data_IF_437173574593
#
_entry.id   IF_437173574593
#
_cell.length_a   1.000
_cell.length_b   1.000
_cell.length_c   1.000
_cell.angle_alpha   90.00
_cell.angle_beta   90.00
_cell.angle_gamma   90.00
#
_symmetry.space_group_name_H-M   'P 1'
#
loop_
_entity.id
_entity.type
_entity.pdbx_description
1 polymer ?
#
# COMPACT_ATOMS: atom_id res chain seq x y z
N UNK A 1 23.83 -35.71 19.94
CA UNK A 1 22.55 -34.99 19.71
C UNK A 1 22.61 -33.87 18.64
N UNK A 2 22.37 -34.17 17.74
CA UNK A 2 22.28 -32.77 16.90
C UNK A 2 21.15 -32.25 16.69
N UNK A 3 20.32 -31.37 17.20
CA UNK A 3 19.45 -30.96 17.18
C UNK A 3 19.03 -30.10 15.60
N UNK A 4 17.83 -30.71 15.30
CA UNK A 4 17.40 -30.79 13.59
C UNK A 4 16.90 -29.25 13.93
N UNK A 5 17.81 -28.36 13.43
CA UNK A 5 17.34 -26.88 12.48
C UNK A 5 16.02 -27.03 12.01
N UNK A 6 14.64 -27.12 12.16
CA UNK A 6 13.37 -26.94 11.65
C UNK A 6 13.45 -25.78 10.57
N UNK A 7 13.78 -26.04 9.37
CA UNK A 7 13.57 -25.63 8.34
C UNK A 7 12.05 -24.73 8.18
N UNK A 8 11.74 -23.67 8.85
CA UNK A 8 10.00 -23.71 8.92
C UNK A 8 9.93 -22.78 7.36
N UNK A 9 9.21 -23.72 6.88
CA UNK A 9 8.68 -23.45 5.35
C UNK A 9 8.46 -22.09 5.10
N UNK A 10 9.42 -22.35 3.83
CA UNK A 10 9.37 -21.12 2.85
C UNK A 10 7.77 -20.94 2.86
N UNK A 11 7.17 -19.51 3.33
CA UNK A 11 5.82 -19.07 2.84
C UNK A 11 5.77 -18.04 2.28
N UNK A 12 5.30 -18.44 0.55
CA UNK A 12 5.52 -17.44 -0.30
C UNK A 12 5.69 -16.25 -0.51
N UNK A 13 7.48 -15.70 -0.72
CA UNK A 13 7.33 -14.19 -0.53
C UNK A 13 6.61 -13.68 -1.12
N UNK A 14 6.08 -12.32 -0.62
CA UNK A 14 5.32 -11.40 -1.32
C UNK A 14 6.17 -10.45 -1.71
N UNK A 15 5.35 -10.64 -2.58
CA UNK A 15 5.92 -9.70 -3.82
C UNK A 15 6.26 -7.83 -3.45
N UNK A 16 7.51 -7.47 -3.71
CA UNK A 16 7.73 -6.00 -2.73
C UNK A 16 7.16 -5.27 -4.17
N UNK A 17 6.29 -4.30 -3.52
CA UNK A 17 5.34 -3.21 -4.89
C UNK A 17 5.85 -1.95 -4.07
N UNK A 18 6.60 -1.10 -4.68
CA UNK A 18 6.82 0.35 -4.61
C UNK A 18 5.44 1.43 -5.84
N UNK A 19 4.94 2.02 -5.70
CA UNK A 19 3.94 2.31 -6.34
C UNK A 19 3.75 4.18 -6.46
N UNK A 20 4.29 5.13 -8.09
CA UNK A 20 3.89 5.77 -8.37
C UNK A 20 2.52 6.38 -8.78
N UNK A 21 1.80 7.00 -8.46
CA UNK A 21 0.70 7.79 -8.73
C UNK A 21 0.70 9.15 -9.27
N UNK A 22 -0.10 9.91 -10.00
CA UNK A 22 -0.66 10.89 -10.04
C UNK A 22 -1.77 11.56 -9.34
N UNK A 23 -2.49 10.82 -8.92
CA UNK A 23 -3.62 10.24 -8.14
C UNK A 23 -4.30 12.30 -8.25
N UNK A 24 -5.67 12.21 -8.25
CA UNK A 24 -6.30 13.55 -8.77
C UNK A 24 -6.61 13.75 -10.17
N UNK A 25 -5.84 12.96 -10.90
CA UNK A 25 -5.58 13.78 -12.46
C UNK A 25 -6.82 12.63 -13.05
N UNK A 26 -7.33 11.62 -12.94
CA UNK A 26 -7.93 10.54 -13.45
C UNK A 26 -8.92 10.43 -12.07
N UNK A 27 -10.10 9.39 -12.17
CA UNK A 27 -10.93 8.75 -11.27
C UNK A 27 -10.17 7.11 -10.83
N UNK A 28 -9.40 6.58 -12.26
CA UNK A 28 -9.01 5.77 -11.51
C UNK A 28 -7.95 5.41 -11.11
N UNK A 29 -6.81 6.68 -10.74
CA UNK A 29 -5.88 6.21 -9.58
C UNK A 29 -6.29 6.07 -8.15
N UNK A 30 -7.59 6.85 -8.10
CA UNK A 30 -8.12 6.72 -6.59
C UNK A 30 -8.71 5.17 -6.85
N UNK A 31 -9.65 4.59 -7.75
CA UNK A 31 -10.35 3.67 -7.68
C UNK A 31 -9.04 2.21 -7.65
N UNK A 32 -8.20 2.37 -8.37
CA UNK A 32 -6.66 1.69 -8.54
C UNK A 32 -5.96 1.44 -7.16
N UNK A 33 -6.30 2.39 -6.47
CA UNK A 33 -5.34 2.39 -4.84
C UNK A 33 -6.67 1.96 -3.74
N UNK A 34 -7.66 2.36 -3.71
CA UNK A 34 -8.66 1.56 -3.03
C UNK A 34 -8.72 -0.12 -2.89
N UNK A 35 -8.67 -0.38 -5.04
CA UNK A 35 -8.28 -1.72 -4.93
C UNK A 35 -7.20 -2.26 -4.64
N UNK A 36 -6.06 -1.87 -4.25
CA UNK A 36 -4.94 -1.95 -4.15
C UNK A 36 -4.55 -2.38 -2.29
N UNK A 37 -5.28 -1.71 -2.09
CA UNK A 37 -5.48 -1.20 -0.37
C UNK A 37 -6.03 -2.80 0.49
N UNK A 38 -7.47 -3.10 -0.34
CA UNK A 38 -8.07 -4.33 0.03
C UNK A 38 -7.48 -5.43 -0.78
N UNK A 39 -6.42 -5.25 -1.46
CA UNK A 39 -5.23 -6.54 -1.31
C UNK A 39 -4.20 -6.69 -0.83
N UNK A 40 -3.64 -5.69 0.41
CA UNK A 40 -2.75 -5.39 0.56
C UNK A 40 -2.01 -6.09 1.35
N UNK A 41 -2.74 -7.12 1.94
CA UNK A 41 -2.37 -8.72 2.92
C UNK A 41 -1.32 -9.36 1.73
N UNK A 42 -1.59 -8.97 0.37
CA UNK A 42 -0.77 -10.13 -0.78
C UNK A 42 0.56 -9.56 -1.12
N UNK A 43 0.87 -8.27 -0.38
CA UNK A 43 2.21 -7.64 -1.02
C UNK A 43 3.07 -6.94 0.33
N UNK A 44 4.42 -6.93 -0.10
CA UNK A 44 4.89 -5.86 0.74
C UNK A 44 5.37 -4.30 0.37
N UNK A 45 4.37 -3.78 1.02
CA UNK A 45 4.57 -2.76 0.31
C UNK A 45 5.79 -1.65 0.81
N UNK A 46 6.41 -1.10 -0.31
CA UNK A 46 8.13 -0.34 0.17
C UNK A 46 7.59 1.02 -0.17
N UNK A 47 6.52 1.71 -0.67
CA UNK A 47 6.52 3.39 -0.96
C UNK A 47 4.81 3.10 -1.71
N UNK A 48 4.39 4.11 -1.40
CA UNK A 48 2.91 5.04 -2.17
C UNK A 48 3.35 6.32 -2.20
N UNK A 49 3.54 6.70 -3.25
CA UNK A 49 4.28 8.13 -3.63
C UNK A 49 3.74 8.83 -4.40
N UNK A 50 3.12 10.21 -4.30
CA UNK A 50 1.95 10.55 -5.17
C UNK A 50 2.97 11.51 -5.93
N UNK A 51 3.06 11.56 -7.38
CA UNK A 51 4.21 12.39 -8.09
C UNK A 51 3.03 13.20 -9.53
N UNK A 52 4.29 13.80 -10.10
CA UNK A 52 3.08 14.51 -11.29
C UNK A 52 3.13 14.10 -12.55
N UNK A 53 2.82 14.25 -13.71
CA UNK A 53 2.26 13.61 -14.65
C UNK A 53 2.58 14.92 -16.10
N UNK A 54 2.16 14.26 -17.39
CA UNK A 54 2.02 14.97 -18.59
C UNK A 54 0.69 15.73 -18.16
N UNK A 55 -0.21 15.36 -17.73
CA UNK A 55 -1.68 15.97 -16.80
C UNK A 55 -1.46 16.44 -15.75
N UNK A 56 -1.09 15.82 -14.72
CA UNK A 56 -0.84 16.95 -13.54
C UNK A 56 -0.07 16.83 -13.14
N UNK A 57 0.83 18.68 -13.86
CA UNK A 57 2.16 18.92 -14.37
C UNK A 57 2.83 19.34 -12.46
N UNK A 58 2.20 20.09 -11.54
CA UNK A 58 2.65 20.45 -9.71
C UNK A 58 2.09 19.91 -8.62
N UNK A 59 2.42 19.71 -7.83
CA UNK A 59 1.54 19.94 -6.75
C UNK A 59 1.02 18.32 -7.10
N UNK A 60 2.23 17.47 -6.44
CA UNK A 60 1.61 15.55 -6.03
C UNK A 60 0.24 16.09 -5.14
N UNK A 61 -0.22 14.70 -4.61
CA UNK A 61 -1.77 14.86 -4.13
C UNK A 61 -1.34 13.73 -3.13
N UNK A 62 0.05 13.92 -2.54
CA UNK A 62 -0.11 12.84 -0.92
C UNK A 62 -0.71 12.81 -0.18
N UNK A 63 -1.53 13.79 0.02
CA UNK A 63 -2.69 14.13 1.09
C UNK A 63 -3.81 13.52 0.01
N UNK A 64 -4.55 13.09 -0.70
CA UNK A 64 -5.16 11.69 -1.03
C UNK A 64 -4.69 10.57 -0.87
N UNK A 65 -3.50 10.17 -1.31
CA UNK A 65 -3.15 8.79 -0.94
C UNK A 65 -3.49 8.53 1.02
N UNK A 66 -2.98 9.70 1.62
CA UNK A 66 -3.82 9.69 2.97
C UNK A 66 -4.87 9.51 3.39
N UNK A 67 -5.62 10.27 2.77
CA UNK A 67 -7.07 10.29 2.71
C UNK A 67 -7.66 8.44 2.60
N UNK A 68 -7.12 8.33 1.26
CA UNK A 68 -7.52 6.81 1.26
C UNK A 68 -7.22 5.54 2.21
N UNK A 69 -5.96 5.82 2.45
CA UNK A 69 -5.45 5.12 4.09
C UNK A 69 -5.85 5.13 4.52
N UNK A 70 -6.61 6.11 5.56
CA UNK A 70 -7.36 6.45 6.27
C UNK A 70 -8.66 5.76 5.94
N UNK A 71 -9.40 5.86 5.30
CA UNK A 71 -10.58 5.06 4.78
C UNK A 71 -10.24 4.11 4.99
N UNK A 72 -9.05 3.51 4.68
CA UNK A 72 -9.14 1.94 4.53
C UNK A 72 -9.09 1.18 6.45
N UNK A 73 -8.54 1.97 6.78
CA UNK A 73 -8.22 1.82 8.30
C UNK A 73 -9.60 1.61 9.31
N UNK A 74 -10.67 2.29 8.46
CA UNK A 74 -12.26 2.50 9.05
C UNK A 74 -12.38 0.86 9.36
N UNK A 75 -12.33 0.18 7.52
CA UNK A 75 -12.68 -1.27 7.63
C UNK A 75 -11.81 -2.06 7.60
N UNK A 76 -9.90 -2.16 8.17
CA UNK A 76 -9.10 -2.88 8.06
C UNK A 76 -9.60 -3.85 9.28
N UNK A 77 -10.73 -3.86 10.37
CA UNK A 77 -10.76 -4.75 11.15
C UNK A 77 -11.78 -5.72 10.38
N UNK A 78 -12.32 -5.36 9.61
CA UNK A 78 -13.82 -6.31 8.98
C UNK A 78 -12.64 -6.84 8.05
N UNK A 79 -11.88 -6.66 7.45
CA UNK A 79 -10.99 -7.28 6.05
C UNK A 79 -9.88 -8.57 7.30
N UNK A 80 -9.51 -8.05 8.27
CA UNK A 80 -8.83 -8.88 9.03
C UNK A 80 -9.55 -10.76 9.64
N UNK A 81 -11.24 -10.20 9.41
CA UNK A 81 -12.18 -11.88 10.10
C UNK A 81 -11.74 -12.59 8.90
N UNK A 82 -11.40 -12.02 7.21
CA UNK A 82 -11.51 -13.20 5.88
C UNK A 82 -10.53 -13.23 5.86
N UNK A 83 -9.25 -12.46 5.95
CA UNK A 83 -7.46 -12.75 5.97
C UNK A 83 -6.49 -12.03 6.88
N UNK A 84 -5.25 -12.63 7.52
CA UNK A 84 -4.34 -12.00 7.77
C UNK A 84 -3.29 -11.30 6.87
N UNK A 85 -2.88 -9.96 7.87
CA UNK A 85 -1.74 -9.50 6.93
C UNK A 85 -1.83 -8.58 6.43
N UNK A 86 -3.10 -7.85 6.71
CA UNK A 86 -3.13 -6.54 6.49
C UNK A 86 -2.62 -5.34 6.74
N UNK A 87 -1.46 -4.81 6.57
CA UNK A 87 -0.99 -3.48 7.06
C UNK A 87 -1.75 -2.82 7.51
N UNK A 88 -1.43 -1.92 8.76
CA UNK A 88 -2.20 -1.12 9.78
C UNK A 88 -1.63 0.34 9.53
N UNK A 89 -2.59 1.31 9.32
CA UNK A 89 -2.51 2.50 8.92
C UNK A 89 -1.25 3.22 8.95
N UNK A 90 -0.41 3.06 10.06
CA UNK A 90 0.78 3.36 10.98
C UNK A 90 1.84 3.11 9.60
N UNK A 91 1.90 1.43 9.47
CA UNK A 91 3.23 1.06 8.42
C UNK A 91 2.55 1.69 6.90
N UNK A 92 1.24 1.76 6.69
CA UNK A 92 1.45 2.57 5.11
C UNK A 92 1.84 4.44 5.33
N UNK A 93 1.34 4.75 6.30
CA UNK A 93 1.96 6.18 6.42
C UNK A 93 3.37 6.24 6.23
N UNK A 94 4.06 5.38 6.98
CA UNK A 94 5.24 5.55 7.19
C UNK A 94 6.30 5.12 5.60
N UNK A 95 5.90 4.41 4.52
CA UNK A 95 5.89 4.74 3.25
C UNK A 95 5.27 5.33 2.31
N UNK A 96 4.92 6.32 2.69
CA UNK A 96 3.64 7.10 2.02
C UNK A 96 4.42 8.64 2.18
N UNK A 97 5.04 9.20 0.61
CA UNK A 97 5.78 10.13 0.27
C UNK A 97 5.45 11.16 -0.38
N UNK A 98 5.81 12.31 -0.98
CA UNK A 98 5.39 13.15 -2.17
C UNK A 98 6.80 12.95 -2.32
N UNK A 99 6.56 12.99 -4.04
CA UNK A 99 7.61 12.34 -5.27
C UNK A 99 8.02 13.64 -5.76
N UNK A 100 8.32 13.07 -7.25
CA UNK A 100 8.61 14.29 -8.13
C UNK A 100 7.25 15.84 -8.34
N UNK A 101 8.12 16.65 -8.45
CA UNK A 101 6.80 17.60 -9.00
C UNK A 101 6.83 18.29 -10.24
#
# INVERSE_FOLDING_TARGET
MLTTGVNTLSGQEKSRVFVLTDISNEPDDEESLVRFLVYSNEYDIEGLVATTSTWLRSKPREDLIRRQIYAYDLVRNNLLIHKNGFPGKEQLFAVTATGQA
#
